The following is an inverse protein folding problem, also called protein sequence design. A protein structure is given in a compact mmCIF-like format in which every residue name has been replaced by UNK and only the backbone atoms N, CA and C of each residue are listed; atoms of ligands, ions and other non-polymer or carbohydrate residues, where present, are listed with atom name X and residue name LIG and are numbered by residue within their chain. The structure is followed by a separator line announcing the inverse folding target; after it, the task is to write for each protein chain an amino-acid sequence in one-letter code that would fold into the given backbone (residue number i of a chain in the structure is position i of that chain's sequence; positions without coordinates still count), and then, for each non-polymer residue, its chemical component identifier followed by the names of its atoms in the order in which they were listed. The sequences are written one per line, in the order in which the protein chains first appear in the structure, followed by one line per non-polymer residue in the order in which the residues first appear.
data_IF_132207169458
#
_entry.id   IF_132207169458
#
_cell.length_a   1.000
_cell.length_b   1.000
_cell.length_c   1.000
_cell.angle_alpha   90.00
_cell.angle_beta   90.00
_cell.angle_gamma   90.00
#
_symmetry.space_group_name_H-M   'P 1'
#
loop_
_entity.id
_entity.type
_entity.pdbx_description
1 polymer ?
#
# COMPACT_ATOMS: atom_id res chain seq x y z
N UNK A 1 9.12 1.85 -9.88
CA UNK A 1 8.67 1.12 -10.34
C UNK A 1 7.51 2.00 -9.41
N UNK A 2 6.42 2.37 -10.31
CA UNK A 2 4.99 2.66 -9.91
C UNK A 2 3.98 1.83 -10.13
N UNK A 3 3.55 1.50 -8.88
CA UNK A 3 2.74 -0.40 -9.46
C UNK A 3 1.06 0.85 -10.20
N UNK A 4 0.52 -0.07 -10.95
CA UNK A 4 -0.59 0.37 -11.41
C UNK A 4 -1.87 0.18 -10.53
N UNK A 5 -1.52 0.05 -8.95
CA UNK A 5 -2.80 -0.42 -8.23
C UNK A 5 -3.67 0.46 -7.28
N UNK A 6 -4.60 0.85 -7.18
CA UNK A 6 -5.03 1.51 -6.11
C UNK A 6 -4.68 0.99 -4.72
N UNK A 7 -5.42 2.00 -3.67
CA UNK A 7 -5.31 1.73 -2.24
C UNK A 7 -5.78 0.40 -1.76
N UNK A 8 -7.39 0.43 -2.57
CA UNK A 8 -8.24 -0.45 -2.49
C UNK A 8 -7.87 -1.32 -3.28
N UNK A 9 -7.63 -1.81 -4.31
CA UNK A 9 -7.58 -3.35 -4.80
C UNK A 9 -6.52 -3.55 -4.35
N UNK A 10 -4.88 -3.27 -3.53
CA UNK A 10 -4.12 -3.53 -2.84
C UNK A 10 -5.10 -4.13 -1.18
N UNK A 11 -5.71 -3.76 -0.85
CA UNK A 11 -6.17 -3.75 0.31
C UNK A 11 -7.27 -5.23 0.01
N UNK A 12 -8.00 -5.22 -1.06
CA UNK A 12 -8.85 -6.01 -1.63
C UNK A 12 -8.39 -7.72 -2.25
N UNK A 13 -6.66 -7.10 -2.14
CA UNK A 13 -5.80 -8.25 -2.86
C UNK A 13 -5.16 -9.04 -1.11
N UNK A 14 -5.52 -8.48 -0.48
CA UNK A 14 -4.75 -8.80 0.84
C UNK A 14 -5.09 -10.21 1.44
N UNK A 15 -4.44 -11.22 2.00
CA UNK A 15 -4.68 -12.67 2.33
C UNK A 15 -4.39 -12.85 3.97
N UNK A 16 -4.49 -13.63 4.75
CA UNK A 16 -4.44 -14.03 6.16
C UNK A 16 -2.85 -13.80 6.16
N UNK A 17 -1.68 -14.05 5.79
CA UNK A 17 -0.28 -14.11 5.75
C UNK A 17 0.06 -12.45 5.83
N UNK A 18 -0.59 -11.56 4.32
CA UNK A 18 -0.38 -10.07 4.82
C UNK A 18 -1.05 -9.61 5.67
N UNK A 19 -2.34 -9.75 6.56
CA UNK A 19 -2.79 -9.07 7.52
C UNK A 19 -2.02 -9.69 8.92
N UNK A 20 -1.42 -10.91 8.86
CA UNK A 20 -0.54 -11.50 9.80
C UNK A 20 0.54 -10.28 10.14
N UNK A 21 1.23 -10.02 8.76
CA UNK A 21 2.38 -9.43 9.01
C UNK A 21 1.92 -8.14 9.15
N UNK A 22 0.91 -7.42 8.65
CA UNK A 22 0.37 -6.01 8.84
C UNK A 22 0.53 -5.44 10.41
N UNK A 23 -0.27 -6.68 11.09
CA UNK A 23 -0.35 -7.08 12.61
C UNK A 23 0.95 -6.86 13.36
N UNK A 24 1.47 -7.30 12.90
CA UNK A 24 3.10 -7.57 13.69
C UNK A 24 3.89 -6.54 13.37
N UNK A 25 3.61 -5.84 12.39
CA UNK A 25 4.84 -4.42 11.43
C UNK A 25 3.99 -3.49 12.66
N UNK A 26 2.68 -3.28 12.55
CA UNK A 26 1.63 -1.72 12.48
C UNK A 26 0.59 -1.69 13.57
N UNK A 27 0.42 -3.54 14.10
CA UNK A 27 -0.88 -3.51 14.44
C UNK A 27 -1.95 -3.62 13.46
N UNK A 28 -3.26 -3.97 14.58
CA UNK A 28 -4.19 -4.29 13.84
C UNK A 28 -4.66 -3.25 12.58
N UNK A 29 -4.85 -4.03 11.22
CA UNK A 29 -5.44 -3.24 10.36
C UNK A 29 -6.64 -2.34 10.49
N UNK A 30 -7.30 -2.84 11.16
CA UNK A 30 -8.90 -1.68 11.72
C UNK A 30 -8.15 -0.83 12.67
N UNK A 31 -7.03 -0.68 13.47
CA UNK A 31 -6.77 0.31 14.31
C UNK A 31 -6.42 1.36 13.65
N UNK A 32 -6.38 1.40 11.98
CA UNK A 32 -5.58 1.82 11.50
C UNK A 32 -6.63 3.12 10.56
N UNK A 33 -7.66 2.81 10.99
CA UNK A 33 -9.03 3.95 10.13
C UNK A 33 -9.21 4.95 10.09
N UNK A 34 -8.08 5.61 11.40
CA UNK A 34 -8.17 7.03 11.08
C UNK A 34 -6.96 7.41 11.01
N UNK A 35 -6.31 6.98 10.80
CA UNK A 35 -4.83 6.96 10.21
C UNK A 35 -4.37 6.88 9.09
N UNK A 36 -4.58 7.62 7.68
CA UNK A 36 -4.88 7.15 6.23
C UNK A 36 -3.73 7.21 6.01
N UNK A 37 -2.80 8.06 6.54
CA UNK A 37 -0.93 7.69 6.03
C UNK A 37 -0.72 6.69 6.20
N UNK A 38 -1.13 5.75 7.85
CA UNK A 38 -0.28 4.91 7.71
C UNK A 38 -0.93 3.35 7.56
N UNK A 39 -2.30 3.80 7.11
CA UNK A 39 -3.10 2.49 6.56
C UNK A 39 -2.58 2.88 5.00
N UNK A 40 -1.75 3.72 4.20
CA UNK A 40 -1.54 3.50 3.25
C UNK A 40 0.44 2.90 3.33
N UNK A 41 0.87 3.23 4.38
CA UNK A 41 2.03 2.48 4.55
C UNK A 41 2.05 1.30 4.61
N UNK A 42 1.20 0.65 5.76
CA UNK A 42 0.59 -0.78 5.80
C UNK A 42 0.87 -1.60 4.20
N UNK A 43 0.15 -1.28 3.86
CA UNK A 43 -0.68 -1.62 2.21
C UNK A 43 1.00 -1.59 1.28
N UNK A 44 1.69 -0.24 1.29
CA UNK A 44 2.75 -0.34 0.51
C UNK A 44 3.98 -1.53 0.84
N UNK A 45 4.12 -1.68 2.34
CA UNK A 45 4.58 -2.53 3.38
C UNK A 45 4.39 -3.95 2.40
N UNK A 46 2.96 -4.16 2.53
CA UNK A 46 2.68 -5.79 1.75
C UNK A 46 3.25 -5.90 0.26
N UNK A 47 3.22 -4.78 -0.49
CA UNK A 47 3.75 -5.12 -1.58
C UNK A 47 4.88 -5.00 -1.68
N UNK A 48 6.01 -4.73 -0.96
CA UNK A 48 7.27 -4.78 -0.83
C UNK A 48 7.60 -5.95 -0.35
N UNK A 49 6.84 -6.58 0.63
CA UNK A 49 7.02 -7.97 1.35
C UNK A 49 6.99 -8.94 -0.25
N UNK A 50 5.96 -8.84 -1.18
CA UNK A 50 5.46 -9.40 -2.14
C UNK A 50 6.50 -9.58 -3.31
N UNK A 51 7.45 -7.99 -3.55
CA UNK A 51 8.45 -8.34 -3.82
C UNK A 51 9.88 -8.90 -3.51
N UNK A 52 9.58 -9.20 -2.14
CA UNK A 52 10.79 -10.26 -2.54
C UNK A 52 11.38 -9.80 -0.91
N UNK A 53 11.18 -8.59 -0.17
CA UNK A 53 12.13 -7.55 0.83
C UNK A 53 11.40 -8.62 1.78
N UNK A 54 12.31 -8.82 3.18
CA UNK A 54 11.73 -8.88 4.31
C UNK A 54 11.41 -8.15 5.02
N UNK A 55 10.22 -8.58 6.29
CA UNK A 55 9.74 -7.61 7.19
C UNK A 55 10.33 -5.98 7.11
N UNK A 56 11.58 -6.61 7.80
CA UNK A 56 12.21 -5.26 8.24
C UNK A 56 12.90 -4.14 7.03
N UNK A 57 12.91 -4.80 5.92
CA UNK A 57 13.28 -3.72 5.21
C UNK A 57 11.88 -3.27 4.09
N UNK A 58 10.90 -3.79 4.10
CA UNK A 58 9.98 -3.28 3.71
C UNK A 58 9.31 -2.36 4.46
N UNK A 59 8.99 -2.76 5.42
CA UNK A 59 8.17 -1.83 6.93
C UNK A 59 9.34 -0.57 6.84
N UNK A 60 10.95 -0.55 6.28
CA UNK A 60 12.13 0.76 6.56
C UNK A 60 11.65 1.83 4.98
N UNK A 61 11.38 0.63 4.16
CA UNK A 61 11.17 1.45 3.02
C UNK A 61 9.57 1.80 2.58
N UNK A 62 8.78 1.22 3.47
CA UNK A 62 6.99 2.23 3.66
C UNK A 62 6.89 3.27 4.48
N UNK A 63 7.71 3.17 5.61
CA UNK A 63 8.23 4.38 6.75
C UNK A 63 8.83 5.64 6.00
N UNK A 64 9.93 4.84 5.10
CA UNK A 64 10.58 6.22 4.18
C UNK A 64 9.65 7.01 3.86
N UNK A 65 9.31 6.29 2.76
CA UNK A 65 8.04 6.73 2.09
C UNK A 65 7.62 8.25 2.47
N UNK A 66 7.55 8.85 1.17
CA UNK A 66 7.13 10.85 1.39
C UNK A 66 5.72 10.41 1.03
N UNK A 67 4.94 11.53 1.67
CA UNK A 67 3.25 11.75 1.35
C UNK A 67 3.08 11.45 -0.49
N UNK A 68 4.31 12.33 -0.87
CA UNK A 68 4.01 11.98 -2.66
C UNK A 68 4.20 10.75 -2.72
N UNK A 69 5.24 10.15 -2.58
CA UNK A 69 5.67 8.95 -3.44
C UNK A 69 4.14 7.79 -2.99
N UNK A 70 3.68 7.94 -1.85
CA UNK A 70 2.55 6.78 -1.39
C UNK A 70 1.22 7.44 -2.43
N UNK A 71 0.53 8.91 -2.51
CA UNK A 71 0.22 8.94 -3.41
C UNK A 71 0.01 8.45 -4.65
N UNK A 72 1.64 8.57 -5.34
CA UNK A 72 2.31 8.82 -6.41
C UNK A 72 1.95 7.07 -6.77
N UNK A 73 2.37 5.90 -5.61
CA UNK A 73 2.39 4.59 -6.15
C UNK A 73 0.71 4.02 -5.75
N UNK A 74 -0.13 4.84 -5.22
CA UNK A 74 -1.60 4.00 -5.34
C UNK A 74 -2.76 4.98 -5.96
N UNK A 75 -1.55 6.05 -6.91
CA UNK A 75 -2.48 6.63 -7.90
C UNK A 75 -3.44 5.48 -9.13
N UNK A 76 -4.73 5.83 -9.00
CA UNK A 76 -5.79 5.37 -9.99
C UNK A 76 -5.33 6.46 -11.48
N UNK A 77 -5.27 5.37 -11.95
CA UNK A 77 -4.90 6.21 -13.42
C UNK A 77 -6.75 6.14 -14.03
N UNK A 78 -6.88 7.91 -13.69
CA UNK A 78 -8.14 7.69 -14.38
C UNK A 78 -7.85 7.82 -15.83
N UNK A 79 -7.96 6.71 -16.56
CA UNK A 79 -8.13 6.07 -17.71
C UNK A 79 -8.96 7.63 -18.38
N UNK A 80 -8.14 8.19 -19.40
CA UNK A 80 -8.63 9.66 -19.93
C UNK A 80 -9.30 8.69 -21.10
N UNK A 81 -10.79 8.47 -20.94
CA UNK A 81 -11.41 8.57 -21.76
C UNK A 81 -12.24 9.53 -21.88
N UNK A 82 -11.66 10.74 -22.65
CA UNK A 82 -12.31 12.11 -23.03
C UNK A 82 -11.80 11.78 -24.32
N UNK A 83 -12.38 11.06 -25.09
CA UNK A 83 -12.89 11.53 -26.63
C UNK A 83 -12.95 10.02 -27.68
N UNK A 84 -14.58 9.88 -27.37
CA UNK A 84 -15.37 9.43 -28.55
C UNK A 84 -16.56 10.01 -28.62
N UNK A 85 -16.44 11.19 -30.16
CA UNK A 85 -17.05 11.19 -31.44
C UNK A 85 -18.09 12.37 -31.16
#
# INVERSE_FOLDING_TARGET
MTSEKTADEVFESLNGFDEIAIEKAFGEITSLKDKPMMFLRALLFTEHRREGKTDKEAKQAAMDATMRELTDYFRADEDIDAGEA
#
